data_IF_165241978165
#
_entry.id   IF_165241978165
#
_cell.length_a   1.000
_cell.length_b   1.000
_cell.length_c   1.000
_cell.angle_alpha   90.00
_cell.angle_beta   90.00
_cell.angle_gamma   90.00
#
_symmetry.space_group_name_H-M   'P 1'
#
loop_
_entity.id
_entity.type
_entity.pdbx_description
1 polymer ?
#
# COMPACT_ATOMS: atom_id res chain seq x y z
N UNK A 1 -31.43 -24.38 -34.76
CA UNK A 1 -29.92 -23.62 -34.56
C UNK A 1 -30.33 -22.31 -34.90
N UNK A 2 -30.28 -21.26 -34.03
CA UNK A 2 -30.42 -19.81 -34.47
C UNK A 2 -29.10 -19.26 -34.05
N UNK A 3 -28.17 -18.13 -34.86
CA UNK A 3 -27.41 -17.70 -34.51
C UNK A 3 -27.57 -16.21 -33.57
N UNK A 4 -26.72 -15.92 -33.10
CA UNK A 4 -26.89 -14.85 -32.15
C UNK A 4 -25.94 -14.02 -32.64
N UNK A 5 -26.75 -12.80 -33.14
CA UNK A 5 -25.57 -11.56 -33.57
C UNK A 5 -25.20 -10.82 -32.70
N UNK A 6 -23.75 -10.36 -33.36
CA UNK A 6 -22.52 -10.02 -32.28
C UNK A 6 -22.98 -8.67 -32.56
N UNK A 7 -22.77 -7.42 -31.52
CA UNK A 7 -22.85 -6.14 -31.87
C UNK A 7 -21.29 -5.39 -31.68
N UNK A 8 -21.18 -5.26 -32.90
CA UNK A 8 -19.82 -4.85 -33.15
C UNK A 8 -19.76 -3.00 -32.49
N UNK A 9 -18.80 -2.73 -32.29
CA UNK A 9 -18.48 -1.37 -31.86
C UNK A 9 -19.10 -0.12 -31.02
N UNK A 10 -19.13 -0.55 -29.57
CA UNK A 10 -19.28 1.09 -28.95
C UNK A 10 -18.49 1.46 -28.57
N UNK A 11 -17.44 2.76 -29.16
CA UNK A 11 -16.50 3.45 -28.83
C UNK A 11 -17.26 4.15 -27.90
N UNK A 12 -15.94 3.91 -26.60
CA UNK A 12 -16.13 4.49 -24.97
C UNK A 12 -15.41 5.98 -25.41
N UNK A 13 -16.35 7.24 -25.55
CA UNK A 13 -16.25 8.15 -25.38
C UNK A 13 -15.89 8.46 -24.75
N UNK A 14 -15.36 9.34 -23.53
CA UNK A 14 -15.60 10.11 -22.58
C UNK A 14 -16.15 10.32 -21.47
N UNK A 15 -15.57 9.60 -20.45
CA UNK A 15 -15.67 9.72 -19.07
C UNK A 15 -14.41 8.53 -18.64
N UNK A 16 -13.48 9.98 -18.18
CA UNK A 16 -12.99 9.47 -16.84
C UNK A 16 -13.68 8.94 -15.44
N UNK A 17 -14.07 7.69 -14.83
CA UNK A 17 -14.92 8.19 -13.56
C UNK A 17 -13.30 8.54 -12.82
N UNK A 18 -13.41 9.79 -12.58
CA UNK A 18 -13.35 10.51 -11.88
C UNK A 18 -14.22 10.23 -10.65
N UNK A 19 -13.74 9.32 -9.87
CA UNK A 19 -13.31 8.87 -8.67
C UNK A 19 -13.04 10.01 -7.69
N UNK A 20 -14.62 10.56 -7.50
CA UNK A 20 -14.47 11.67 -6.75
C UNK A 20 -15.08 11.14 -5.26
N UNK A 21 -13.94 10.74 -4.92
CA UNK A 21 -14.42 9.70 -3.33
C UNK A 21 -13.64 10.56 -2.29
N UNK A 22 -13.98 11.40 -1.60
CA UNK A 22 -13.41 12.35 -0.82
C UNK A 22 -12.78 11.29 -0.41
N UNK A 23 -11.21 11.61 -0.52
CA UNK A 23 -10.02 10.93 -0.05
C UNK A 23 -10.21 12.01 1.64
N UNK A 24 -10.43 11.07 2.60
CA UNK A 24 -10.18 11.35 3.71
C UNK A 24 -8.62 11.30 4.25
N UNK A 25 -7.97 12.73 3.97
CA UNK A 25 -6.67 12.36 4.74
C UNK A 25 -7.21 12.31 6.38
N UNK A 26 -6.68 11.33 6.87
CA UNK A 26 -6.88 10.99 7.95
C UNK A 26 -6.22 12.21 9.02
N UNK A 27 -6.58 13.01 9.33
CA UNK A 27 -5.61 13.91 10.30
C UNK A 27 -4.68 12.97 11.35
N UNK A 28 -3.87 13.51 11.59
CA UNK A 28 -2.78 12.32 12.81
C UNK A 28 -3.53 12.29 13.86
N UNK A 29 -4.47 13.52 14.33
CA UNK A 29 -5.44 13.31 15.57
C UNK A 29 -5.97 12.05 15.68
N UNK A 30 -6.78 11.67 14.87
CA UNK A 30 -7.50 10.40 14.38
C UNK A 30 -6.65 8.94 14.54
N UNK A 31 -5.12 8.52 14.77
CA UNK A 31 -4.62 7.90 14.74
C UNK A 31 -4.81 8.13 16.65
N UNK A 32 -4.69 8.87 17.40
CA UNK A 32 -4.53 8.84 18.57
C UNK A 32 -6.13 8.81 19.45
N UNK A 33 -7.32 8.47 18.41
CA UNK A 33 -8.03 8.01 19.17
C UNK A 33 -8.40 6.15 19.57
N UNK A 34 -8.68 6.18 20.69
CA UNK A 34 -8.91 4.74 21.16
C UNK A 34 -9.14 3.56 20.21
N UNK A 35 -10.17 3.85 19.20
CA UNK A 35 -10.59 2.74 18.33
C UNK A 35 -9.27 2.55 16.97
N UNK A 36 -8.53 3.57 16.65
CA UNK A 36 -7.51 3.09 15.90
C UNK A 36 -6.62 2.37 16.62
N UNK A 37 -6.16 2.92 18.18
CA UNK A 37 -5.29 2.08 18.71
C UNK A 37 -5.75 0.43 18.94
N UNK A 38 -6.98 0.23 19.11
CA UNK A 38 -7.61 -1.03 19.29
C UNK A 38 -7.58 -1.92 18.07
N UNK A 39 -7.92 -1.41 16.33
CA UNK A 39 -7.29 -2.18 15.48
C UNK A 39 -5.51 -2.01 15.50
N UNK A 40 -4.72 -1.09 15.49
CA UNK A 40 -3.52 -1.72 15.65
C UNK A 40 -3.12 -2.64 16.46
N UNK A 41 -3.74 -2.85 17.37
CA UNK A 41 -2.97 -3.93 18.68
C UNK A 41 -3.86 -4.96 18.22
N UNK A 42 -5.46 -5.10 17.96
CA UNK A 42 -6.14 -6.68 18.03
C UNK A 42 -7.15 -6.53 16.91
N UNK A 43 -6.59 -5.35 15.73
CA UNK A 43 -7.40 -5.28 14.37
C UNK A 43 -7.39 -7.00 13.76
N UNK A 44 -8.13 -7.46 12.68
CA UNK A 44 -7.65 -8.62 12.02
C UNK A 44 -6.89 -8.01 10.97
N UNK A 45 -6.38 -8.93 10.38
CA UNK A 45 -5.35 -8.78 9.45
C UNK A 45 -6.09 -8.51 7.54
N UNK A 46 -5.40 -8.20 6.90
CA UNK A 46 -5.59 -8.41 5.53
C UNK A 46 -4.59 -7.85 4.52
N UNK A 47 -4.75 -7.69 3.30
CA UNK A 47 -3.53 -7.40 2.82
C UNK A 47 -4.27 -6.64 1.14
N UNK A 48 -3.46 -5.65 1.03
CA UNK A 48 -3.56 -4.68 -0.24
C UNK A 48 -2.99 -4.41 -1.01
N UNK A 49 -3.51 -4.78 -2.45
CA UNK A 49 -2.91 -4.63 -3.49
C UNK A 49 -2.42 -2.84 -3.90
N UNK A 50 -1.79 -2.10 -4.10
CA UNK A 50 -1.36 -0.61 -4.56
C UNK A 50 -1.57 -0.90 -6.44
N UNK A 51 -2.76 -0.33 -6.66
CA UNK A 51 -3.63 0.02 -7.58
C UNK A 51 -3.07 1.42 -8.37
N UNK A 52 -2.77 2.19 -7.49
CA UNK A 52 -2.54 3.49 -8.36
C UNK A 52 -1.63 4.08 -7.01
N UNK A 53 -0.54 5.48 -7.41
CA UNK A 53 0.02 5.39 -6.32
C UNK A 53 0.46 7.02 -7.56
N UNK A 54 0.12 7.83 -6.99
CA UNK A 54 0.10 9.99 -6.96
C UNK A 54 0.10 10.08 -5.66
N UNK A 55 1.64 11.46 -6.25
CA UNK A 55 1.96 12.41 -5.78
C UNK A 55 0.69 13.26 -5.06
N UNK A 56 0.59 13.62 -3.82
CA UNK A 56 -0.54 14.14 -3.27
C UNK A 56 -0.02 15.74 -2.48
N UNK A 57 -0.47 16.78 -2.64
CA UNK A 57 -0.48 18.06 -1.44
C UNK A 57 1.08 18.88 -2.28
N UNK A 58 1.48 19.88 -1.46
CA UNK A 58 2.53 20.99 -1.87
C UNK A 58 3.44 20.78 -1.73
N UNK A 59 4.84 20.51 -2.49
CA UNK A 59 6.24 20.42 -2.27
C UNK A 59 7.06 21.37 -2.04
N UNK A 60 7.20 21.79 -0.92
CA UNK A 60 8.43 22.59 -0.43
C UNK A 60 9.45 21.87 -0.48
N UNK A 61 10.47 22.07 -1.36
CA UNK A 61 11.43 21.29 -1.59
C UNK A 61 12.45 20.78 -0.03
N UNK A 62 12.42 20.68 1.07
CA UNK A 62 13.09 20.25 1.89
C UNK A 62 11.84 18.67 2.47
N UNK A 63 10.39 18.78 1.92
CA UNK A 63 9.41 17.52 2.03
C UNK A 63 9.12 16.95 0.81
N UNK A 64 9.21 15.60 1.05
CA UNK A 64 9.04 14.63 0.12
C UNK A 64 6.97 14.65 0.09
N UNK A 65 6.70 14.89 -0.93
CA UNK A 65 5.08 14.68 -1.10
C UNK A 65 4.70 13.59 -0.30
N UNK A 66 3.36 13.59 -0.10
CA UNK A 66 2.30 13.04 0.47
C UNK A 66 1.93 11.89 -0.88
N UNK A 67 1.28 10.93 -0.67
CA UNK A 67 1.01 9.78 -1.79
C UNK A 67 -0.36 9.88 -1.77
N UNK A 68 -1.10 9.43 -2.92
CA UNK A 68 -2.71 9.51 -2.68
C UNK A 68 -2.53 8.34 -3.35
N UNK A 69 -2.67 6.91 -2.79
CA UNK A 69 -2.58 6.03 -3.34
C UNK A 69 -4.33 5.25 -3.32
N UNK A 70 -4.29 4.73 -4.70
CA UNK A 70 -5.43 3.60 -4.70
C UNK A 70 -5.68 2.42 -4.06
N UNK A 71 -5.98 1.51 -3.29
CA UNK A 71 -5.52 0.51 -2.88
C UNK A 71 -6.93 -0.72 -3.03
N UNK A 72 -6.70 -2.02 -3.63
CA UNK A 72 -7.60 -2.88 -3.62
C UNK A 72 -7.43 -4.38 -2.19
N UNK A 73 -8.26 -4.06 -1.49
CA UNK A 73 -7.82 -4.74 -0.15
C UNK A 73 -8.33 -6.21 -0.10
N UNK A 74 -7.87 -7.41 -0.05
CA UNK A 74 -7.77 -8.80 0.49
C UNK A 74 -8.39 -9.26 1.70
N UNK A 75 -9.66 -9.72 1.66
CA UNK A 75 -10.01 -9.96 3.24
C UNK A 75 -9.50 -11.51 3.10
N UNK A 76 -9.18 -11.89 4.61
CA UNK A 76 -9.87 -13.70 4.70
C UNK A 76 -10.48 -14.43 4.11
N UNK A 77 -12.32 -13.65 4.23
CA UNK A 77 -12.92 -14.70 3.38
C UNK A 77 -13.13 -14.66 2.33
N UNK A 78 -12.03 -13.71 1.27
CA UNK A 78 -12.39 -14.06 -0.26
C UNK A 78 -12.58 -12.08 -0.52
N UNK A 79 -13.12 -11.76 0.03
CA UNK A 79 -13.63 -10.83 -0.19
C UNK A 79 -12.97 -9.72 -0.53
N UNK A 80 -13.57 -8.44 -1.23
CA UNK A 80 -12.07 -7.36 -1.30
C UNK A 80 -12.80 -5.89 -1.73
N UNK A 81 -12.35 -5.30 -1.13
CA UNK A 81 -12.60 -4.14 -1.15
C UNK A 81 -11.85 -2.77 -2.16
N UNK A 82 -12.11 -1.42 -2.58
CA UNK A 82 -11.49 -0.58 -2.94
C UNK A 82 -11.06 0.60 -2.32
N UNK A 83 -10.15 0.91 -1.40
CA UNK A 83 -10.12 2.28 -0.64
C UNK A 83 -9.13 3.56 -1.63
N UNK A 84 -9.78 4.42 -1.57
CA UNK A 84 -8.31 5.43 -1.58
C UNK A 84 -8.20 6.37 -0.29
N UNK A 85 -7.02 6.31 -0.42
CA UNK A 85 -6.01 6.74 1.10
C UNK A 85 -4.56 8.07 0.75
N UNK A 86 -4.58 8.57 1.64
CA UNK A 86 -3.61 9.83 1.41
C UNK A 86 -2.32 9.30 2.57
N UNK A 87 -1.46 9.06 2.19
CA UNK A 87 -0.53 8.13 3.10
C UNK A 87 0.78 9.32 3.09
N UNK A 88 1.71 9.56 4.10
CA UNK A 88 3.15 10.05 3.74
C UNK A 88 4.13 9.34 3.43
N UNK A 89 4.60 9.98 2.01
CA UNK A 89 5.95 9.27 1.69
C UNK A 89 6.98 8.55 2.13
N UNK A 90 7.19 9.11 3.63
CA UNK A 90 8.54 8.54 4.41
C UNK A 90 8.04 7.20 5.32
N UNK A 91 6.75 7.11 5.38
CA UNK A 91 5.81 5.63 5.62
C UNK A 91 5.92 4.99 4.51
N UNK A 92 5.47 5.11 3.40
CA UNK A 92 5.77 4.37 2.22
C UNK A 92 7.07 4.27 2.14
N UNK A 93 7.49 3.33 2.65
CA UNK A 93 9.18 2.55 2.29
C UNK A 93 9.32 2.82 0.54
N UNK A 94 10.52 3.35 0.03
CA UNK A 94 11.40 3.70 -1.12
C UNK A 94 10.35 2.54 -2.24
N UNK A 95 10.18 1.68 -2.07
CA UNK A 95 9.67 0.42 -2.83
C UNK A 95 8.23 0.33 -2.85
N UNK A 96 7.23 0.92 -2.33
CA UNK A 96 5.93 0.69 -2.42
C UNK A 96 5.36 1.23 -3.60
N UNK A 97 5.30 0.76 -4.73
CA UNK A 97 4.94 1.44 -6.22
C UNK A 97 3.80 0.57 -6.67
N UNK A 98 2.54 0.83 -7.43
CA UNK A 98 1.76 0.10 -8.30
C UNK A 98 2.40 -1.52 -8.44
N UNK A 99 1.49 -2.47 -8.02
CA UNK A 99 1.75 -3.95 -7.84
C UNK A 99 2.24 -4.31 -6.48
N UNK A 100 2.83 -3.69 -5.54
CA UNK A 100 3.18 -3.84 -3.99
C UNK A 100 1.77 -4.26 -3.29
N UNK A 101 2.24 -5.14 -1.95
CA UNK A 101 1.06 -5.53 -1.22
C UNK A 101 1.80 -5.18 0.05
N UNK A 102 0.78 -4.07 0.70
CA UNK A 102 0.69 -3.93 2.11
C UNK A 102 -0.14 -4.72 2.76
N UNK A 103 0.94 -4.30 3.97
CA UNK A 103 -0.21 -4.74 5.34
C UNK A 103 -1.08 -4.27 5.57
N UNK A 104 -2.45 -4.63 5.95
CA UNK A 104 -3.39 -4.02 6.45
C UNK A 104 -3.98 -4.85 7.84
N UNK A 105 -4.47 -3.53 8.71
CA UNK A 105 -5.42 -4.05 9.98
C UNK A 105 -7.14 -3.74 9.50
N UNK A 106 -8.18 -3.81 9.98
CA UNK A 106 -9.52 -3.80 9.62
C UNK A 106 -10.12 -3.94 11.24
N UNK A 107 -11.29 -3.40 11.61
CA UNK A 107 -11.96 -3.69 12.69
C UNK A 107 -13.36 -4.97 11.78
N UNK A 108 -13.26 -5.71 12.62
CA UNK A 108 -14.29 -6.53 12.22
C UNK A 108 -15.67 -6.71 12.23
N UNK A 109 -16.02 -5.57 13.35
CA UNK A 109 -17.43 -5.36 13.75
C UNK A 109 -17.38 -3.79 12.06
N UNK A 110 -16.41 -3.61 11.75
CA UNK A 110 -16.41 -2.13 10.69
C UNK A 110 -15.82 -3.32 9.97
N UNK A 111 -15.86 -3.44 8.60
CA UNK A 111 -14.71 -3.11 7.64
C UNK A 111 -14.67 -2.05 6.57
N UNK A 112 -15.41 -1.02 6.52
CA UNK A 112 -15.16 0.26 6.40
C UNK A 112 -13.56 1.27 7.63
N UNK A 113 -13.67 0.68 8.59
CA UNK A 113 -12.15 1.02 9.37
C UNK A 113 -10.89 -0.05 9.19
N UNK A 114 -10.59 0.69 8.14
CA UNK A 114 -9.23 -0.15 8.01
C UNK A 114 -8.00 0.57 7.53
N UNK A 115 -6.57 0.63 7.57
CA UNK A 115 -5.53 0.96 8.02
C UNK A 115 -4.23 0.15 7.80
N UNK A 116 -3.52 0.75 7.39
CA UNK A 116 -2.15 0.10 6.87
C UNK A 116 -1.62 -0.08 7.88
N UNK A 117 -1.33 -1.52 8.49
CA UNK A 117 -0.31 -2.16 9.33
C UNK A 117 0.87 -1.62 9.19
N UNK A 118 1.41 -0.09 9.62
CA UNK A 118 2.84 0.38 9.56
C UNK A 118 4.07 -0.25 10.55
N UNK A 119 3.51 -1.28 11.61
CA UNK A 119 4.57 -2.16 12.42
C UNK A 119 4.76 -2.81 11.65
N UNK A 120 3.80 -4.01 11.09
CA UNK A 120 4.01 -5.02 9.92
C UNK A 120 4.85 -4.63 8.80
N UNK A 121 4.62 -3.19 8.47
CA UNK A 121 5.53 -2.91 7.22
C UNK A 121 7.27 -2.77 7.43
N UNK A 122 7.00 -1.82 8.64
CA UNK A 122 8.91 -1.72 9.24
C UNK A 122 9.04 -2.90 9.42
N UNK A 123 8.47 -3.52 10.08
CA UNK A 123 9.00 -4.85 10.36
C UNK A 123 9.31 -5.73 9.70
N UNK A 124 8.93 -5.61 7.50
CA UNK A 124 9.15 -6.05 6.50
C UNK A 124 10.27 -5.63 6.57
N UNK A 125 10.70 -4.14 6.29
CA UNK A 125 11.70 -3.49 5.84
C UNK A 125 12.74 -4.10 6.55
N UNK A 126 12.91 -3.52 7.67
CA UNK A 126 14.20 -4.51 8.63
C UNK A 126 14.34 -5.54 8.46
N UNK A 127 13.51 -6.69 8.16
CA UNK A 127 14.20 -7.75 7.71
C UNK A 127 14.77 -7.30 6.48
N UNK A 128 14.05 -6.82 5.05
CA UNK A 128 15.14 -6.68 3.97
C UNK A 128 15.93 -6.37 4.34
N UNK A 129 16.64 -4.89 4.76
CA UNK A 129 17.67 -4.51 5.34
C UNK A 129 18.84 -5.44 6.07
N UNK A 130 18.34 -6.07 6.90
CA UNK A 130 19.31 -7.07 7.82
C UNK A 130 19.46 -8.33 6.58
N UNK A 131 18.95 -8.48 5.79
CA UNK A 131 19.43 -9.49 4.71
C UNK A 131 19.88 -9.33 3.85
N UNK A 132 20.18 -8.04 3.35
CA UNK A 132 21.12 -7.21 2.31
C UNK A 132 21.94 -6.77 2.76
N UNK A 133 22.49 -6.15 4.59
CA UNK A 133 23.40 -6.15 5.12
C UNK A 133 24.23 -7.45 5.34
N UNK A 134 23.62 -8.26 5.37
CA UNK A 134 24.27 -10.00 5.27
C UNK A 134 24.64 -10.50 4.30
N UNK A 135 24.33 -10.06 3.04
CA UNK A 135 24.53 -10.61 1.63
C UNK A 135 25.69 -9.06 1.40
N UNK A 136 25.64 -8.04 1.90
CA UNK A 136 27.08 -7.37 1.64
C UNK A 136 28.35 -7.65 2.83
N UNK A 137 27.83 -8.28 3.93
CA UNK A 137 29.27 -8.81 4.18
C UNK A 137 29.54 -9.49 4.09
N UNK A 138 28.75 -10.88 3.67
CA UNK A 138 29.29 -12.34 3.39
C UNK A 138 30.31 -11.90 1.80
N UNK A 139 29.84 -11.42 1.02
CA UNK A 139 30.17 -10.73 -0.21
C UNK A 139 31.64 -10.30 -0.05
N UNK A 140 31.64 -9.05 0.97
CA UNK A 140 32.72 -8.60 1.07
C UNK A 140 33.75 -9.73 2.12
N UNK A 141 33.42 -10.28 2.67
CA UNK A 141 34.41 -11.39 3.80
C UNK A 141 35.03 -12.47 2.41
N UNK A 142 34.47 -12.56 1.11
CA UNK A 142 34.45 -13.74 -0.42
C UNK A 142 35.55 -12.77 -0.87
N UNK A 143 35.12 -11.22 -1.24
CA UNK A 143 36.63 -10.83 -1.46
C UNK A 143 37.82 -10.66 -1.15
N UNK A 144 38.08 -10.81 0.92
CA UNK A 144 39.20 -10.23 1.32
C UNK A 144 39.51 -12.31 1.47
N UNK A 145 38.83 -13.40 1.09
CA UNK A 145 39.37 -14.35 0.89
C UNK A 145 40.65 -14.42 -0.26
N UNK A 146 39.40 -14.32 -0.94
CA UNK A 146 40.65 -14.30 -2.38
C UNK A 146 41.13 -12.65 -2.97
N UNK A 147 41.91 -12.15 -2.39
CA UNK A 147 42.37 -11.13 -2.73
C UNK A 147 43.65 -11.40 -3.92
N UNK A 148 42.71 -11.41 -5.27
CA UNK A 148 43.34 -11.37 -6.34
C UNK A 148 43.81 -12.78 -7.39
N UNK A 149 42.89 -13.57 -7.93
CA UNK A 149 43.27 -13.98 -8.80
C UNK A 149 42.70 -13.07 -10.31
#
# INVERSE_FOLDING_TARGET
>A
MRECPVPVTRRWAGRTCSYDWPVMYRPWLLRALPRHRRIMRGGATAEAIVLESRPWGWTSGAVRPNNRLTLRVHFHDGTTTTIARVERTHYLLQDESVGSTLPMRYDPADRAYIDIDRRALLDRHARFEREADRARIEDAERRRRHPGD
#
